data_IF_909111502574
#
_entry.id   IF_909111502574
#
_cell.length_a   1.000
_cell.length_b   1.000
_cell.length_c   1.000
_cell.angle_alpha   90.00
_cell.angle_beta   90.00
_cell.angle_gamma   90.00
#
_symmetry.space_group_name_H-M   'P 1'
#
loop_
_entity.id
_entity.type
_entity.pdbx_description
1 polymer ?
#
# COMPACT_ATOMS: atom_id res chain seq x y z
N UNK A 1 -13.90 12.53 -16.30
CA UNK A 1 -12.69 11.53 -15.70
C UNK A 1 -13.38 11.98 -13.96
N UNK A 2 -13.57 10.53 -13.64
CA UNK A 2 -13.43 10.72 -11.84
C UNK A 2 -12.12 11.29 -11.52
N UNK A 3 -12.57 12.22 -10.40
CA UNK A 3 -11.41 12.75 -9.52
C UNK A 3 -11.22 11.47 -8.67
N UNK A 4 -9.89 11.05 -8.92
CA UNK A 4 -9.58 9.78 -7.23
C UNK A 4 -9.80 10.58 -6.07
N UNK A 5 -10.72 9.62 -5.34
CA UNK A 5 -11.20 10.08 -4.02
C UNK A 5 -9.94 10.55 -3.10
N UNK A 6 -10.03 11.94 -3.58
CA UNK A 6 -9.08 12.67 -2.33
C UNK A 6 -8.84 12.27 -0.97
N UNK A 7 -9.74 11.17 -0.28
CA UNK A 7 -9.72 11.08 0.74
C UNK A 7 -8.93 9.49 1.00
N UNK A 8 -9.05 8.95 0.19
CA UNK A 8 -9.24 7.20 0.75
C UNK A 8 -7.89 6.71 0.01
N UNK A 9 -6.81 6.14 1.19
CA UNK A 9 -5.33 5.88 0.84
C UNK A 9 -5.08 4.62 1.36
N UNK A 10 -4.52 3.76 0.31
CA UNK A 10 -4.48 2.60 0.65
C UNK A 10 -2.55 1.90 0.30
N UNK A 11 -2.56 1.33 1.82
CA UNK A 11 -1.14 1.19 1.50
C UNK A 11 -0.73 -0.47 2.13
N UNK A 12 0.32 -1.17 1.77
CA UNK A 12 0.51 -2.54 1.72
C UNK A 12 1.94 -2.88 2.80
N UNK A 13 2.42 -4.02 3.58
CA UNK A 13 2.84 -4.51 4.35
C UNK A 13 3.83 -5.00 2.83
N UNK A 14 4.48 -5.95 4.12
CA UNK A 14 5.49 -7.14 3.09
C UNK A 14 4.74 -8.50 3.12
N UNK A 15 3.47 -8.53 4.04
CA UNK A 15 2.56 -9.43 4.36
C UNK A 15 1.82 -10.32 3.07
N UNK A 16 1.44 -9.57 2.30
CA UNK A 16 0.81 -9.87 0.64
C UNK A 16 0.54 -8.74 -0.08
N UNK A 17 1.25 -8.29 -1.20
CA UNK A 17 1.18 -6.90 -1.72
C UNK A 17 0.43 -7.11 -3.04
N UNK A 18 0.52 -8.49 -3.56
CA UNK A 18 -0.32 -8.93 -4.56
C UNK A 18 -1.84 -8.47 -4.33
N UNK A 19 -2.55 -9.19 -3.01
CA UNK A 19 -3.64 -8.91 -2.76
C UNK A 19 -4.49 -7.42 -2.28
N UNK A 20 -3.23 -6.73 -2.14
CA UNK A 20 -3.63 -5.30 -1.63
C UNK A 20 -3.54 -4.69 -3.09
N UNK A 21 -2.85 -5.16 -4.02
CA UNK A 21 -2.85 -4.52 -5.54
C UNK A 21 -4.85 -4.80 -6.41
N UNK A 22 -5.04 -6.08 -5.58
CA UNK A 22 -6.42 -6.52 -5.96
C UNK A 22 -7.06 -5.57 -5.59
N UNK A 23 -7.37 -5.77 -4.64
CA UNK A 23 -8.26 -4.51 -3.92
C UNK A 23 -8.01 -2.96 -4.41
N UNK A 24 -7.00 -2.77 -4.52
CA UNK A 24 -6.92 -1.12 -5.53
C UNK A 24 -7.20 -1.30 -6.99
N UNK A 25 -7.46 -2.36 -7.34
CA UNK A 25 -7.57 -2.64 -8.87
C UNK A 25 -9.23 -2.53 -8.80
N UNK A 26 -10.22 -2.89 -7.72
CA UNK A 26 -11.18 -3.48 -7.28
C UNK A 26 -11.64 -2.03 -7.28
N UNK A 27 -10.92 -1.26 -6.60
CA UNK A 27 -11.52 0.19 -5.82
C UNK A 27 -11.33 1.71 -6.71
N UNK A 28 -10.49 0.87 -8.23
CA UNK A 28 -10.24 2.27 -9.21
C UNK A 28 -9.26 2.99 -8.16
N UNK A 29 -8.48 2.67 -7.33
CA UNK A 29 -7.32 3.38 -6.51
C UNK A 29 -5.95 2.73 -7.28
N UNK A 30 -4.72 3.55 -7.33
CA UNK A 30 -3.27 3.11 -6.79
C UNK A 30 -3.37 2.50 -5.57
N UNK A 31 -2.22 1.76 -5.50
CA UNK A 31 -1.75 2.05 -4.21
C UNK A 31 -0.40 2.87 -3.48
N UNK A 32 -0.62 3.08 -2.44
CA UNK A 32 0.39 4.68 -2.15
C UNK A 32 1.79 3.87 -2.10
N UNK A 33 2.18 4.81 -2.02
CA UNK A 33 3.72 4.45 -2.13
C UNK A 33 4.74 4.53 -0.59
N UNK A 34 5.10 3.55 -0.12
CA UNK A 34 5.50 3.38 1.24
C UNK A 34 6.71 2.60 1.27
N UNK A 35 7.90 3.05 2.37
CA UNK A 35 8.80 1.97 2.52
C UNK A 35 8.83 1.29 3.86
N UNK A 36 9.33 -0.06 3.29
CA UNK A 36 9.83 -0.77 4.54
C UNK A 36 11.03 -1.29 4.89
N UNK A 37 11.58 -0.97 6.06
CA UNK A 37 12.96 -1.37 6.19
C UNK A 37 13.25 -1.93 7.57
N UNK A 38 14.18 -3.38 7.00
CA UNK A 38 14.48 -3.95 7.95
C UNK A 38 15.19 -3.72 8.65
N UNK A 39 15.59 -3.79 10.22
CA UNK A 39 17.25 -3.24 10.96
C UNK A 39 17.63 -4.79 10.60
N UNK A 40 19.14 -4.84 10.85
CA UNK A 40 19.83 -6.13 11.45
C UNK A 40 19.20 -7.04 12.65
N UNK A 41 18.97 -6.27 13.75
CA UNK A 41 18.17 -6.66 14.79
C UNK A 41 16.92 -7.18 14.69
N UNK A 42 16.28 -6.88 13.35
CA UNK A 42 15.02 -7.59 13.25
C UNK A 42 13.68 -6.06 13.34
N UNK A 43 14.22 -5.59 14.01
CA UNK A 43 13.13 -4.02 13.81
C UNK A 43 12.61 -3.86 12.60
N UNK A 44 11.26 -3.38 12.28
CA UNK A 44 11.06 -3.00 11.24
C UNK A 44 11.02 -1.23 11.19
N UNK A 45 11.37 -0.48 10.22
CA UNK A 45 10.53 0.67 10.24
C UNK A 45 9.41 0.92 8.85
N UNK A 46 8.64 1.38 9.14
CA UNK A 46 7.57 1.63 8.19
C UNK A 46 7.39 3.29 7.93
#
# INVERSE_FOLDING_TARGET
MRQPNKKLKVFSGNANRELAEEICRYLDLDLGLSELLRFRDGEIRA
#
